data_IF_335346782497
#
_entry.id   IF_335346782497
#
_cell.length_a   1.000
_cell.length_b   1.000
_cell.length_c   1.000
_cell.angle_alpha   90.00
_cell.angle_beta   90.00
_cell.angle_gamma   90.00
#
_symmetry.space_group_name_H-M   'P 1'
#
loop_
_entity.id
_entity.type
_entity.pdbx_description
1 polymer ?
#
# COMPACT_ATOMS: atom_id res chain seq x y z
N UNK A 1 10.79 -12.59 62.83
CA UNK A 1 10.69 -13.78 61.47
C UNK A 1 10.02 -13.37 60.49
N UNK A 2 8.91 -12.82 60.97
CA UNK A 2 7.71 -11.83 59.51
C UNK A 2 7.83 -10.98 58.99
N UNK A 3 9.21 -9.86 59.20
CA UNK A 3 9.89 -8.65 58.57
C UNK A 3 10.75 -9.48 57.30
N UNK A 4 11.22 -10.46 57.84
CA UNK A 4 12.48 -10.98 56.80
C UNK A 4 12.14 -11.83 55.59
N UNK A 5 11.02 -12.39 55.23
CA UNK A 5 9.86 -13.06 54.96
C UNK A 5 9.57 -12.01 53.78
N UNK A 6 9.16 -10.97 54.21
CA UNK A 6 8.32 -10.16 53.09
C UNK A 6 9.49 -8.77 52.23
N UNK A 7 11.02 -8.89 53.08
CA UNK A 7 12.04 -8.33 52.26
C UNK A 7 12.13 -9.14 51.03
N UNK A 8 12.59 -10.89 51.26
CA UNK A 8 13.12 -11.42 50.34
C UNK A 8 11.55 -11.54 49.29
N UNK A 9 10.18 -11.84 49.36
CA UNK A 9 9.40 -12.01 48.38
C UNK A 9 9.45 -10.84 47.70
N UNK A 10 9.62 -9.12 47.76
CA UNK A 10 9.73 -8.34 47.24
C UNK A 10 10.46 -8.25 46.37
N UNK A 11 12.20 -8.02 47.09
CA UNK A 11 13.40 -8.60 45.96
C UNK A 11 13.40 -9.18 45.15
N UNK A 12 12.75 -10.12 45.35
CA UNK A 12 12.45 -11.63 43.96
C UNK A 12 11.50 -11.30 42.92
N UNK A 13 10.44 -10.37 43.29
CA UNK A 13 9.77 -9.76 42.76
C UNK A 13 10.04 -8.97 41.60
N UNK A 14 10.85 -8.25 41.99
CA UNK A 14 11.41 -7.15 41.21
C UNK A 14 12.63 -7.65 40.24
N UNK A 15 13.12 -8.44 40.81
CA UNK A 15 14.18 -9.18 40.07
C UNK A 15 13.41 -9.96 38.63
N UNK A 16 12.31 -10.99 38.94
CA UNK A 16 11.59 -11.61 37.73
C UNK A 16 10.81 -10.57 37.21
N UNK A 17 10.16 -9.45 37.79
CA UNK A 17 9.70 -8.30 36.67
C UNK A 17 10.69 -8.30 36.10
N UNK A 18 11.93 -7.56 36.29
CA UNK A 18 13.11 -6.69 35.54
C UNK A 18 13.59 -7.88 34.29
N UNK A 19 14.03 -9.32 34.78
CA UNK A 19 14.33 -10.54 33.47
C UNK A 19 12.68 -10.45 32.78
N UNK A 20 11.50 -10.39 32.90
CA UNK A 20 10.12 -10.13 31.96
C UNK A 20 10.32 -9.30 31.15
N UNK A 21 10.66 -8.42 31.79
CA UNK A 21 10.96 -6.94 31.06
C UNK A 21 12.12 -6.78 29.89
N UNK A 22 12.93 -7.40 30.29
CA UNK A 22 14.36 -7.41 29.19
C UNK A 22 14.15 -8.45 27.99
N UNK A 23 13.20 -9.38 28.43
CA UNK A 23 13.10 -10.49 27.46
C UNK A 23 11.51 -9.98 26.32
N UNK A 24 10.89 -9.19 27.23
CA UNK A 24 9.69 -8.77 26.46
C UNK A 24 10.42 -7.24 25.29
N UNK A 25 11.19 -6.44 26.03
CA UNK A 25 11.39 -5.43 25.27
C UNK A 25 12.64 -6.17 24.19
N UNK A 26 13.26 -6.57 24.41
CA UNK A 26 14.36 -7.09 23.78
C UNK A 26 14.15 -7.90 22.40
N UNK A 27 12.59 -8.38 22.39
CA UNK A 27 11.58 -8.97 21.21
C UNK A 27 12.16 -7.69 19.89
N UNK A 28 12.71 -7.91 18.75
CA UNK A 28 12.22 -6.96 17.54
C UNK A 28 11.17 -6.79 17.41
N UNK A 29 10.78 -5.40 17.21
CA UNK A 29 9.03 -5.18 17.10
C UNK A 29 9.58 -5.38 15.43
N UNK A 30 8.29 -6.05 14.51
CA UNK A 30 8.50 -5.77 13.32
C UNK A 30 8.17 -4.60 12.87
N UNK A 31 8.99 -4.12 12.51
CA UNK A 31 8.72 -2.50 11.97
C UNK A 31 8.31 -2.56 10.61
N UNK A 32 7.11 -2.93 10.48
CA UNK A 32 6.43 -2.67 9.14
C UNK A 32 6.24 -1.34 8.71
N UNK A 33 6.95 -1.01 7.39
CA UNK A 33 7.56 0.23 6.84
C UNK A 33 6.71 -0.21 5.37
N UNK A 34 5.44 0.11 5.61
CA UNK A 34 4.52 0.17 4.42
C UNK A 34 4.89 1.56 3.76
N UNK A 35 5.91 2.12 3.56
CA UNK A 35 5.89 3.43 2.84
C UNK A 35 6.22 3.55 1.28
N UNK A 36 5.57 4.35 0.81
CA UNK A 36 5.37 4.86 -0.78
C UNK A 36 6.21 5.90 -1.26
N UNK A 37 7.39 6.13 -1.79
CA UNK A 37 7.78 7.11 -2.66
C UNK A 37 7.75 7.42 -3.82
N UNK A 38 7.50 8.63 -4.38
CA UNK A 38 7.67 8.72 -6.27
C UNK A 38 8.65 9.97 -6.13
N UNK A 39 9.39 9.43 -7.41
CA UNK A 39 10.41 10.55 -7.98
C UNK A 39 10.81 10.41 -9.13
N UNK A 40 10.33 11.43 -9.73
CA UNK A 40 10.03 11.45 -11.22
C UNK A 40 9.15 9.94 -11.82
N UNK A 41 9.82 9.58 -12.74
CA UNK A 41 9.10 8.09 -13.52
C UNK A 41 9.61 7.13 -12.43
N UNK A 42 9.59 6.99 -11.49
CA UNK A 42 10.05 6.14 -10.59
C UNK A 42 9.04 5.78 -9.43
N UNK A 43 8.19 5.29 -9.30
CA UNK A 43 7.66 4.95 -7.94
C UNK A 43 8.52 3.39 -7.01
N UNK A 44 8.61 3.56 -5.40
CA UNK A 44 9.45 2.88 -4.74
C UNK A 44 7.96 2.52 -4.00
N UNK A 45 7.74 1.24 -3.10
CA UNK A 45 7.21 0.70 -2.45
C UNK A 45 7.73 -0.44 -1.64
N UNK A 46 7.06 -0.29 -0.14
CA UNK A 46 7.65 -1.91 0.61
C UNK A 46 6.83 -2.44 1.38
N UNK A 47 7.09 -4.01 1.40
CA UNK A 47 5.79 -4.55 1.90
C UNK A 47 6.63 -6.14 2.43
N UNK A 48 5.86 -6.55 3.37
CA UNK A 48 6.45 -7.51 3.89
C UNK A 48 6.07 -8.93 2.82
N UNK A 49 7.60 -9.63 2.94
CA UNK A 49 7.44 -10.95 1.89
C UNK A 49 8.24 -12.00 2.81
N UNK A 50 7.43 -13.06 2.94
CA UNK A 50 7.75 -14.25 3.43
C UNK A 50 8.68 -15.11 2.43
N UNK A 51 10.06 -15.39 2.31
CA UNK A 51 10.82 -16.27 1.73
C UNK A 51 10.65 -17.62 2.43
N UNK A 52 11.46 -17.56 3.75
CA UNK A 52 11.63 -18.00 5.10
C UNK A 52 10.44 -18.42 5.74
N UNK A 53 9.59 -19.29 6.25
CA UNK A 53 8.62 -19.21 7.09
C UNK A 53 8.79 -18.81 8.57
N UNK A 54 10.60 -18.85 8.71
CA UNK A 54 10.97 -18.63 10.36
C UNK A 54 11.11 -16.83 9.86
N UNK A 55 11.64 -16.31 8.87
CA UNK A 55 12.09 -15.04 9.06
C UNK A 55 11.38 -14.49 8.08
N UNK A 56 10.26 -13.28 8.74
CA UNK A 56 9.78 -12.16 8.21
C UNK A 56 10.89 -11.32 7.13
N UNK A 57 10.80 -10.91 5.97
CA UNK A 57 11.77 -10.32 5.40
C UNK A 57 11.05 -9.07 4.45
N UNK A 58 11.30 -8.22 3.88
CA UNK A 58 11.21 -7.12 3.87
C UNK A 58 11.19 -7.04 2.43
N UNK A 59 10.04 -6.98 1.61
CA UNK A 59 9.88 -6.93 0.01
C UNK A 59 10.37 -5.49 -0.43
N UNK A 60 11.34 -5.02 -1.39
CA UNK A 60 11.11 -3.72 -2.20
C UNK A 60 10.71 -3.91 -3.86
N UNK A 61 9.53 -2.88 -4.01
CA UNK A 61 8.88 -2.89 -5.27
C UNK A 61 9.58 -1.42 -5.86
N UNK A 62 10.09 -1.88 -7.35
CA UNK A 62 10.12 0.03 -8.15
C UNK A 62 9.85 -0.74 -9.21
N UNK A 63 9.03 0.63 -9.20
CA UNK A 63 8.02 0.66 -10.78
C UNK A 63 9.38 1.56 -11.90
N UNK A 64 9.28 1.35 -12.70
CA UNK A 64 9.60 1.94 -13.93
C UNK A 64 8.61 2.69 -14.91
N UNK A 65 8.19 3.85 -14.73
CA UNK A 65 7.24 4.14 -15.52
C UNK A 65 7.81 4.13 -17.23
N UNK A 66 8.90 5.02 -17.26
CA UNK A 66 9.31 5.10 -18.66
C UNK A 66 9.55 3.43 -19.60
N UNK A 67 9.71 2.36 -19.00
CA UNK A 67 10.11 1.19 -19.49
C UNK A 67 8.67 0.63 -19.16
N UNK A 68 8.05 0.65 -18.11
CA UNK A 68 6.64 -0.04 -18.11
C UNK A 68 7.21 -1.24 -16.90
N UNK A 69 8.25 -1.41 -16.53
CA UNK A 69 8.98 -2.47 -15.94
C UNK A 69 8.51 -2.33 -14.41
N UNK A 70 8.26 -3.40 -14.10
CA UNK A 70 8.13 -3.88 -12.17
C UNK A 70 9.64 -4.50 -11.85
N UNK A 71 10.10 -4.18 -11.10
CA UNK A 71 11.40 -4.60 -10.12
C UNK A 71 11.12 -4.82 -8.81
N UNK A 72 11.26 -6.20 -8.54
CA UNK A 72 11.10 -6.70 -7.26
C UNK A 72 12.22 -7.19 -6.57
N UNK A 73 12.73 -6.71 -5.23
CA UNK A 73 13.64 -7.65 -4.39
C UNK A 73 13.49 -7.83 -3.28
N UNK A 74 13.92 -8.56 -2.46
CA UNK A 74 14.07 -8.72 -1.13
C UNK A 74 15.64 -8.64 0.08
N UNK A 75 15.10 -7.67 0.53
CA UNK A 75 16.22 -7.20 1.73
C UNK A 75 16.09 -8.38 2.48
N UNK A 76 17.42 -9.89 2.66
CA UNK A 76 17.56 -10.26 3.90
C UNK A 76 18.05 -9.84 4.97
N UNK A 77 17.51 -10.00 6.25
CA UNK A 77 17.45 -9.57 7.26
C UNK A 77 18.67 -9.56 7.94
N UNK A 78 19.03 -11.30 7.79
CA UNK A 78 20.64 -11.64 8.54
C UNK A 78 21.64 -11.20 8.03
N UNK A 79 21.86 -10.92 6.83
CA UNK A 79 23.01 -10.75 5.68
C UNK A 79 22.73 -9.20 5.84
N UNK A 80 22.15 -8.17 5.60
CA UNK A 80 21.72 -6.27 5.56
C UNK A 80 21.72 -6.00 3.95
N UNK A 81 21.79 -7.11 3.30
CA UNK A 81 22.03 -7.16 1.68
C UNK A 81 20.57 -7.82 1.19
N UNK A 82 20.48 -6.84 -0.55
CA UNK A 82 19.58 -7.49 -1.13
C UNK A 82 19.95 -8.72 -2.20
N UNK A 83 18.63 -9.02 -2.00
CA UNK A 83 18.99 -10.74 -2.66
C UNK A 83 18.31 -10.73 -3.64
N UNK A 84 19.01 -11.03 -4.83
CA UNK A 84 18.30 -10.78 -6.60
C UNK A 84 17.40 -9.39 -6.84
N UNK A 85 17.02 -9.68 -8.13
CA UNK A 85 15.80 -8.63 -8.59
C UNK A 85 14.72 -10.13 -9.22
N UNK A 86 13.71 -9.50 -9.57
CA UNK A 86 12.53 -10.41 -10.05
C UNK A 86 11.74 -9.11 -10.78
N UNK A 87 11.78 -9.07 -12.15
CA UNK A 87 11.31 -8.69 -13.24
C UNK A 87 10.01 -8.64 -13.70
N UNK A 88 8.95 -7.44 -14.02
CA UNK A 88 7.76 -7.81 -14.71
C UNK A 88 7.59 -7.59 -15.70
N UNK A 89 7.26 -7.56 -16.91
CA UNK A 89 7.22 -6.00 -18.07
C UNK A 89 5.73 -6.27 -18.00
N UNK A 90 5.36 -4.67 -17.26
CA UNK A 90 4.16 -4.59 -17.11
C UNK A 90 3.08 -3.99 -18.71
N UNK A 91 3.86 -3.49 -19.18
CA UNK A 91 3.33 -3.09 -20.64
C UNK A 91 3.04 -4.07 -21.37
N UNK A 92 3.77 -5.34 -21.13
CA UNK A 92 3.11 -6.62 -21.67
C UNK A 92 1.81 -6.96 -21.25
N UNK A 93 1.92 -7.14 -19.73
CA UNK A 93 0.72 -7.48 -18.91
C UNK A 93 -0.41 -6.64 -19.03
N UNK A 94 -0.31 -5.56 -18.75
CA UNK A 94 -1.50 -4.92 -19.14
C UNK A 94 -1.84 -4.48 -20.65
N UNK A 95 -1.15 -4.77 -21.61
CA UNK A 95 -1.96 -4.70 -23.18
C UNK A 95 -1.86 -3.55 -23.23
N UNK A 96 -0.29 -2.41 -23.08
CA UNK A 96 -0.26 -1.30 -22.87
C UNK A 96 0.48 -1.21 -24.48
N UNK A 97 0.15 0.06 -25.32
CA UNK A 97 0.39 -0.19 -26.60
C UNK A 97 1.84 0.24 -26.73
N UNK A 98 2.72 0.09 -27.44
CA UNK A 98 4.13 0.82 -27.42
C UNK A 98 4.02 2.00 -27.64
N UNK A 99 5.14 3.18 -26.77
CA UNK A 99 5.08 4.69 -26.89
C UNK A 99 3.90 5.38 -26.69
N UNK A 100 2.65 4.47 -26.04
CA UNK A 100 1.24 5.05 -25.18
C UNK A 100 2.22 5.30 -23.59
N UNK A 101 1.29 6.99 -23.36
CA UNK A 101 1.56 7.63 -22.20
C UNK A 101 1.17 6.83 -20.95
N UNK A 102 1.95 5.95 -20.32
CA UNK A 102 1.41 5.21 -19.24
C UNK A 102 1.03 5.66 -17.89
N UNK A 103 0.02 5.92 -17.39
CA UNK A 103 0.11 6.48 -15.73
C UNK A 103 -0.60 5.06 -14.81
N UNK A 104 0.82 4.73 -13.83
CA UNK A 104 0.48 3.51 -13.52
C UNK A 104 0.38 4.10 -11.64
N UNK A 105 -0.26 3.51 -10.73
CA UNK A 105 -0.44 4.00 -9.89
C UNK A 105 -0.18 2.91 -8.94
N UNK A 106 0.60 2.89 -8.04
CA UNK A 106 0.80 0.97 -7.12
C UNK A 106 1.14 1.27 -5.47
N UNK A 107 0.21 0.57 -4.92
CA UNK A 107 0.77 0.57 -3.10
C UNK A 107 0.71 -1.06 -2.77
N UNK A 108 1.22 -1.02 -1.31
CA UNK A 108 0.99 -2.42 -1.14
C UNK A 108 0.47 -2.64 0.30
N UNK A 109 0.03 -3.86 0.31
CA UNK A 109 -0.78 -3.90 1.79
C UNK A 109 -0.47 -5.44 1.88
N UNK A 110 -0.97 -5.25 3.46
CA UNK A 110 -1.05 -6.78 4.10
C UNK A 110 -2.11 -7.87 3.72
N UNK A 111 -1.79 -8.95 2.97
CA UNK A 111 -2.63 -10.07 2.74
C UNK A 111 -2.81 -10.81 4.00
N UNK A 112 -1.98 -11.60 4.58
CA UNK A 112 -1.42 -12.36 5.54
C UNK A 112 -0.31 -11.57 6.38
N UNK A 113 -0.41 -12.30 7.81
CA UNK A 113 0.95 -12.38 8.63
C UNK A 113 2.08 -12.26 7.81
N UNK A 114 3.23 -11.24 7.69
CA UNK A 114 3.98 -11.87 6.84
C UNK A 114 4.27 -11.98 5.75
N UNK A 115 3.39 -11.50 4.62
CA UNK A 115 2.96 -11.61 3.37
C UNK A 115 2.30 -10.56 2.83
N UNK A 116 2.24 -9.42 2.32
CA UNK A 116 2.06 -8.16 1.53
C UNK A 116 1.84 -8.84 -0.07
N UNK A 117 0.57 -7.81 -0.84
CA UNK A 117 0.41 -7.81 -2.00
C UNK A 117 0.64 -6.68 -2.18
N UNK A 118 1.12 -6.62 -3.88
CA UNK A 118 1.45 -5.64 -4.52
C UNK A 118 -0.14 -4.70 -5.28
N UNK A 119 -0.44 -3.87 -5.11
CA UNK A 119 -1.58 -3.73 -5.94
C UNK A 119 -1.06 -2.37 -7.20
N UNK A 120 -1.28 -2.70 -8.31
CA UNK A 120 -0.99 -1.73 -9.24
C UNK A 120 -2.15 -1.52 -10.25
N UNK A 121 -2.35 -0.64 -10.49
CA UNK A 121 -3.47 0.31 -11.58
C UNK A 121 -3.24 0.91 -12.66
N UNK A 122 -3.21 0.33 -13.74
CA UNK A 122 -2.96 1.55 -15.24
C UNK A 122 -4.19 1.84 -15.12
N UNK A 123 -3.96 3.26 -15.12
CA UNK A 123 -5.30 4.33 -15.10
C UNK A 123 -5.42 4.53 -16.74
N UNK A 124 -5.15 4.34 -17.57
CA UNK A 124 -5.52 4.78 -19.10
C UNK A 124 -5.82 3.69 -19.45
N UNK A 125 -5.33 2.48 -19.62
CA UNK A 125 -6.40 0.36 -19.78
C UNK A 125 -7.56 0.46 -18.77
N UNK A 126 -7.75 1.04 -17.69
CA UNK A 126 -8.58 0.95 -16.22
C UNK A 126 -8.52 -0.32 -15.75
N UNK A 127 -7.32 -1.28 -16.38
CA UNK A 127 -6.75 -2.54 -15.55
C UNK A 127 -5.85 -2.37 -14.18
N UNK A 128 -6.37 -3.59 -13.53
CA UNK A 128 -6.07 -3.41 -11.92
C UNK A 128 -5.59 -5.02 -12.11
N UNK A 129 -4.00 -5.09 -11.54
CA UNK A 129 -3.35 -6.42 -11.51
C UNK A 129 -2.83 -6.66 -9.70
N UNK A 130 -3.21 -7.50 -9.24
CA UNK A 130 -2.64 -8.16 -7.81
C UNK A 130 -1.23 -8.95 -8.06
N UNK A 131 -0.21 -8.33 -7.19
CA UNK A 131 0.89 -9.03 -7.41
C UNK A 131 1.52 -9.60 -6.09
N UNK A 132 2.26 -10.81 -5.67
CA UNK A 132 2.89 -11.14 -4.62
C UNK A 132 4.45 -11.32 -5.02
N UNK A 133 5.77 -11.41 -4.25
CA UNK A 133 6.56 -11.80 -4.17
C UNK A 133 6.70 -12.90 -3.46
N UNK A 134 7.33 -13.79 -3.75
CA UNK A 134 8.29 -15.20 -2.80
C UNK A 134 9.17 -15.69 -3.76
N UNK A 135 9.47 -16.80 -2.71
CA UNK A 135 10.55 -17.57 -3.33
C UNK A 135 10.07 -18.27 -4.64
N UNK A 136 11.00 -18.22 -5.42
CA UNK A 136 11.25 -19.27 -6.53
C UNK A 136 10.88 -20.33 -6.50
N UNK A 137 10.85 -21.18 -7.53
CA UNK A 137 11.08 -22.87 -7.60
C UNK A 137 11.98 -23.36 -6.92
N UNK A 138 13.36 -22.97 -6.89
CA UNK A 138 14.55 -23.56 -6.42
C UNK A 138 14.94 -23.03 -5.03
N UNK A 139 14.36 -22.08 -4.28
CA UNK A 139 14.65 -21.14 -3.23
C UNK A 139 15.24 -20.13 -3.22
N UNK A 140 16.05 -20.12 -4.44
CA UNK A 140 17.32 -19.22 -4.48
C UNK A 140 17.18 -18.08 -5.13
N UNK A 141 16.11 -17.89 -5.59
CA UNK A 141 15.41 -16.72 -6.77
C UNK A 141 14.44 -16.23 -5.79
N UNK A 142 14.39 -14.88 -6.41
CA UNK A 142 12.87 -14.36 -6.27
C UNK A 142 12.11 -14.29 -7.47
N UNK A 143 10.63 -14.49 -7.24
CA UNK A 143 9.70 -14.56 -8.07
C UNK A 143 8.38 -13.69 -7.69
N UNK A 144 8.58 -12.73 -8.24
CA UNK A 144 6.93 -11.88 -8.62
C UNK A 144 5.61 -12.63 -9.16
N UNK A 145 4.79 -12.68 -8.82
CA UNK A 145 3.71 -13.68 -9.01
C UNK A 145 2.12 -12.92 -9.58
N UNK A 146 1.52 -12.95 -10.58
CA UNK A 146 0.22 -12.33 -10.68
C UNK A 146 -1.01 -13.06 -10.00
N UNK A 147 -1.30 -12.64 -9.39
CA UNK A 147 -2.77 -13.29 -8.57
C UNK A 147 -4.02 -13.21 -9.26
N UNK A 148 -4.57 -11.74 -9.88
CA UNK A 148 -5.46 -11.59 -10.40
C UNK A 148 -5.14 -10.04 -11.18
N UNK A 149 -6.05 -10.23 -12.19
CA UNK A 149 -5.93 -9.25 -13.52
C UNK A 149 -7.43 -8.70 -13.57
N UNK A 150 -8.16 -7.91 -13.37
CA UNK A 150 -8.89 -6.60 -13.85
C UNK A 150 -9.44 -5.82 -14.55
N UNK A 151 -10.64 -5.24 -14.71
CA UNK A 151 -10.99 -3.99 -15.46
C UNK A 151 -11.40 -3.37 -13.94
N UNK A 152 -11.06 -2.40 -13.47
CA UNK A 152 -11.74 -1.18 -12.70
C UNK A 152 -12.51 -0.41 -13.18
N UNK A 153 -12.25 0.08 -14.87
CA UNK A 153 -13.19 0.76 -15.61
C UNK A 153 -13.97 -0.05 -16.74
N UNK A 154 -15.29 0.30 -16.56
CA UNK A 154 -16.07 -1.00 -17.59
C UNK A 154 -15.69 0.21 -18.78
N UNK A 155 -15.13 -0.75 -20.46
CA UNK A 155 -15.60 0.03 -21.04
C UNK A 155 -16.70 0.38 -21.36
N UNK A 156 -17.20 1.18 -20.90
CA UNK A 156 -18.70 1.19 -21.07
C UNK A 156 -18.95 0.93 -22.77
N UNK A 157 -19.65 0.40 -22.95
CA UNK A 157 -20.65 0.02 -23.93
C UNK A 157 -21.35 1.47 -24.05
N UNK A 158 -20.96 2.61 -24.77
CA UNK A 158 -21.37 3.90 -25.51
C UNK A 158 -22.81 3.69 -25.61
N UNK A 159 -23.32 4.14 -24.10
CA UNK A 159 -24.75 4.52 -24.06
C UNK A 159 -24.73 5.57 -25.44
N UNK A 160 -26.22 4.53 -26.38
CA UNK A 160 -26.20 5.25 -27.52
C UNK A 160 -26.21 6.95 -27.31
N UNK A 161 -25.32 7.72 -27.81
CA UNK A 161 -25.74 8.94 -27.88
C UNK A 161 -26.99 9.13 -27.83
N UNK A 162 -27.70 9.67 -26.85
CA UNK A 162 -29.39 10.22 -27.19
C UNK A 162 -29.30 11.10 -27.95
N UNK A 163 -29.94 10.91 -28.97
CA UNK A 163 -30.07 11.55 -30.18
C UNK A 163 -30.66 12.78 -29.90
N UNK A 164 -29.89 13.79 -29.91
CA UNK A 164 -30.32 15.39 -29.26
C UNK A 164 -30.66 15.70 -30.42
N UNK A 165 -32.66 15.35 -31.22
CA UNK A 165 -33.02 15.32 -31.81
C UNK A 165 -33.65 16.71 -31.20
N UNK A 166 -33.28 17.70 -31.10
CA UNK A 166 -33.15 18.96 -30.81
C UNK A 166 -32.29 19.93 -30.79
N UNK A 167 -32.21 20.38 -32.42
CA UNK A 167 -31.88 21.75 -32.91
C UNK A 167 -32.46 22.91 -32.56
N UNK A 168 -32.98 23.21 -31.75
CA UNK A 168 -33.21 24.74 -31.42
C UNK A 168 -32.47 25.82 -32.61
N UNK A 169 -33.34 26.81 -33.52
CA UNK A 169 -32.87 27.60 -34.26
C UNK A 169 -31.45 28.26 -33.98
N UNK A 170 -30.57 28.78 -34.22
CA UNK A 170 -29.92 29.51 -34.29
C UNK A 170 -30.19 31.46 -35.26
N UNK A 171 -30.52 32.15 -33.80
CA UNK A 171 -30.32 33.59 -33.88
C UNK A 171 -28.97 33.84 -34.21
N UNK A 172 -29.06 34.58 -35.47
CA UNK A 172 -27.94 35.37 -36.14
C UNK A 172 -27.72 36.83 -35.07
N UNK A 173 -27.68 37.40 -34.14
CA UNK A 173 -26.53 38.29 -33.64
C UNK A 173 -26.26 38.81 -32.20
N UNK A 174 -24.75 39.13 -32.49
CA UNK A 174 -24.30 39.72 -31.71
C UNK A 174 -24.72 40.62 -30.18
N UNK A 175 -24.24 39.63 -29.11
CA UNK A 175 -24.04 40.07 -27.54
C UNK A 175 -22.81 39.61 -27.02
N UNK A 176 -21.94 40.52 -26.25
CA UNK A 176 -20.60 39.92 -25.73
C UNK A 176 -20.78 39.08 -24.67
N UNK A 177 -21.11 37.85 -23.56
CA UNK A 177 -21.40 37.27 -22.87
C UNK A 177 -20.35 38.19 -21.50
N UNK A 178 -21.24 38.97 -20.94
CA UNK A 178 -20.68 39.53 -19.37
C UNK A 178 -20.64 38.16 -19.01
N UNK A 179 -19.76 37.70 -17.97
CA UNK A 179 -20.53 37.24 -16.81
C UNK A 179 -19.57 36.01 -16.47
N UNK A 180 -18.29 35.95 -15.86
CA UNK A 180 -17.44 34.94 -15.19
C UNK A 180 -18.17 34.69 -14.33
N UNK A 181 -18.59 33.11 -14.25
CA UNK A 181 -19.22 32.80 -12.85
C UNK A 181 -18.27 32.54 -11.69
N UNK A 182 -18.97 33.24 -10.46
CA UNK A 182 -18.09 33.54 -9.40
C UNK A 182 -18.72 32.32 -8.95
N UNK A 183 -17.56 31.46 -8.80
CA UNK A 183 -17.44 29.81 -7.97
C UNK A 183 -17.38 30.44 -6.30
N UNK A 184 -18.84 30.03 -5.30
CA UNK A 184 -19.30 30.28 -4.65
C UNK A 184 -18.09 29.65 -3.51
N UNK A 185 -17.74 29.74 -2.59
CA UNK A 185 -16.63 29.04 -1.30
C UNK A 185 -17.32 27.49 -1.40
N UNK A 186 -16.89 26.69 -1.80
CA UNK A 186 -17.07 25.43 -1.34
C UNK A 186 -16.67 25.52 0.49
N UNK A 187 -17.92 25.15 1.07
CA UNK A 187 -17.70 24.90 2.90
C UNK A 187 -17.00 23.49 2.29
N UNK A 188 -15.62 23.51 3.22
CA UNK A 188 -15.13 22.64 3.63
C UNK A 188 -16.26 21.23 4.72
N UNK A 189 -15.70 19.99 4.55
CA UNK A 189 -16.24 19.58 4.84
C UNK A 189 -15.96 19.43 6.79
N UNK A 190 -16.51 19.04 7.29
CA UNK A 190 -16.63 19.17 8.76
C UNK A 190 -15.17 17.83 9.16
N UNK A 191 -14.55 18.56 9.72
CA UNK A 191 -13.29 17.76 10.53
C UNK A 191 -13.75 16.81 11.44
N UNK A 192 -13.24 15.42 10.75
CA UNK A 192 -13.88 13.96 11.27
C UNK A 192 -13.45 14.44 12.77
N UNK A 193 -14.17 14.47 14.08
CA UNK A 193 -13.66 13.94 15.37
C UNK A 193 -12.71 12.85 15.60
N UNK A 194 -12.11 12.79 15.72
CA UNK A 194 -11.40 11.73 16.24
C UNK A 194 -11.52 11.75 18.05
N UNK A 195 -11.74 10.54 18.64
CA UNK A 195 -12.46 10.27 19.68
C UNK A 195 -10.99 10.47 20.26
N UNK A 196 -11.24 11.32 21.47
CA UNK A 196 -9.92 11.20 22.62
C UNK A 196 -9.51 9.73 23.00
N UNK A 197 -8.29 9.52 22.95
CA UNK A 197 -7.87 8.12 23.54
C UNK A 197 -8.50 7.85 24.95
N UNK A 198 -9.07 6.91 25.26
CA UNK A 198 -9.80 6.78 26.27
C UNK A 198 -8.91 6.28 27.42
N UNK A 199 -9.39 7.49 28.67
CA UNK A 199 -8.18 7.01 29.96
C UNK A 199 -7.98 5.73 30.42
N UNK A 200 -6.98 5.57 30.79
CA UNK A 200 -6.36 4.02 31.53
C UNK A 200 -6.74 4.40 32.77
N UNK A 201 -7.78 3.30 32.89
CA UNK A 201 -7.85 3.17 34.72
C UNK A 201 -9.44 3.02 34.95
N UNK A 202 -10.46 2.44 33.94
CA UNK A 202 -11.95 2.42 34.72
C UNK A 202 -11.93 0.99 35.00
N UNK A 203 -12.26 0.63 36.81
CA UNK A 203 -12.29 -0.80 36.59
C UNK A 203 -13.40 -1.54 36.01
N UNK A 204 -13.29 -2.92 35.71
CA UNK A 204 -14.36 -3.60 35.37
C UNK A 204 -14.90 -3.80 36.38
N UNK A 205 -16.27 -3.33 36.93
CA UNK A 205 -16.98 -3.92 37.62
C UNK A 205 -17.82 -4.89 37.41
N UNK A 206 -17.42 -6.47 38.03
CA UNK A 206 -18.17 -7.74 37.57
C UNK A 206 -19.31 -8.17 38.26
#
# INVERSE_FOLDING_TARGET
MRQGAMVIVGVTGMALGMVATMFYSGQPRSVGAASNDRYQDYVMSTGAVTINPRIQTDGVWLLDYKSGKLLGTVIDKTQGKIVGFAEVDLATEFGVEPRQDVHFMMTTGYVTQGQSALYIAETTTGKFGVYTMGAGTNGNNIVIRRHDMTNFRQTGTTAPAADSAGALPRDPAGGLPAGVPVIAPQTLPPTPTIPAPAAPGSPIIK
#
